data_IF_378185841082
#
_entry.id   IF_378185841082
#
_cell.length_a   1.000
_cell.length_b   1.000
_cell.length_c   1.000
_cell.angle_alpha   90.00
_cell.angle_beta   90.00
_cell.angle_gamma   90.00
#
_symmetry.space_group_name_H-M   'P 1'
#
loop_
_entity.id
_entity.type
_entity.pdbx_description
1 polymer ?
#
# COMPACT_ATOMS: atom_id res chain seq x y z
N UNK A 1 5.72 18.89 25.59
CA UNK A 1 5.82 18.39 25.47
C UNK A 1 4.87 16.97 25.10
N UNK A 2 5.84 16.21 24.05
CA UNK A 2 5.20 15.20 23.40
C UNK A 2 4.14 14.50 24.25
N UNK A 3 2.88 13.87 23.96
CA UNK A 3 1.65 13.63 24.54
C UNK A 3 2.35 12.01 24.46
N UNK A 4 2.57 11.41 25.12
CA UNK A 4 2.97 9.92 25.24
C UNK A 4 2.18 9.08 24.35
N UNK A 5 0.63 9.90 23.82
CA UNK A 5 0.05 9.19 23.24
C UNK A 5 0.21 9.32 21.52
N UNK A 6 0.79 10.81 21.44
CA UNK A 6 0.96 10.88 20.35
C UNK A 6 2.11 10.56 19.45
N UNK A 7 3.28 10.46 20.34
CA UNK A 7 4.14 9.51 20.39
C UNK A 7 3.76 8.06 19.56
N UNK A 8 2.71 7.46 20.28
CA UNK A 8 2.62 6.25 20.05
C UNK A 8 2.09 5.57 18.67
N UNK A 9 1.16 6.89 18.01
CA UNK A 9 0.39 7.04 16.88
C UNK A 9 1.47 6.87 15.53
N UNK A 10 2.57 8.10 16.04
CA UNK A 10 3.59 8.15 14.96
C UNK A 10 4.73 6.78 14.77
N UNK A 11 4.80 6.26 15.93
CA UNK A 11 5.19 4.86 15.86
C UNK A 11 4.47 3.50 15.33
N UNK A 12 3.01 3.96 15.26
CA UNK A 12 2.42 3.07 14.60
C UNK A 12 2.38 3.13 13.09
N UNK A 13 2.18 4.73 12.59
CA UNK A 13 1.86 5.09 11.61
C UNK A 13 3.24 4.54 10.87
N UNK A 14 4.48 4.72 11.39
CA UNK A 14 6.24 4.53 10.68
C UNK A 14 5.78 2.77 10.71
N UNK A 15 5.83 2.16 11.63
CA UNK A 15 5.30 0.64 11.48
C UNK A 15 4.78 0.45 10.31
N UNK A 16 2.96 0.59 10.22
CA UNK A 16 2.29 0.50 9.34
C UNK A 16 2.75 0.71 7.86
N UNK A 17 3.35 2.07 7.76
CA UNK A 17 3.75 2.47 6.44
C UNK A 17 4.84 1.81 5.99
N UNK A 18 6.03 1.51 7.00
CA UNK A 18 6.75 0.25 6.55
C UNK A 18 6.29 -0.96 6.18
N UNK A 19 6.13 -1.58 6.87
CA UNK A 19 5.24 -3.07 6.73
C UNK A 19 4.05 -3.07 5.27
N UNK A 20 3.71 -2.17 5.12
CA UNK A 20 3.05 -1.86 3.46
C UNK A 20 3.65 -1.42 2.35
N UNK A 21 4.18 -1.00 2.82
CA UNK A 21 5.47 -0.37 1.66
C UNK A 21 6.64 -1.97 1.57
N UNK A 22 6.77 -2.73 2.33
CA UNK A 22 7.65 -3.75 1.86
C UNK A 22 7.15 -5.29 1.17
N UNK A 23 5.63 -5.31 1.99
CA UNK A 23 4.56 -5.98 1.38
C UNK A 23 4.40 -6.00 0.26
N UNK A 24 3.85 -4.45 -0.37
CA UNK A 24 3.81 -4.09 -1.78
C UNK A 24 5.28 -4.17 -2.67
N UNK A 25 6.48 -4.43 -2.48
CA UNK A 25 7.51 -4.38 -2.59
C UNK A 25 7.47 -5.76 -2.76
N UNK A 26 8.12 -6.56 -2.12
CA UNK A 26 8.28 -8.07 -1.86
C UNK A 26 7.69 -8.89 -1.78
N UNK A 27 5.96 -8.91 -2.03
CA UNK A 27 5.42 -9.76 -2.14
C UNK A 27 4.47 -9.85 -3.95
N UNK A 28 3.82 -11.07 -4.50
CA UNK A 28 2.70 -10.72 -5.57
C UNK A 28 1.38 -9.38 -4.78
N UNK A 29 1.39 -9.00 -5.88
CA UNK A 29 0.11 -7.92 -6.02
C UNK A 29 -1.19 -8.96 -6.27
N UNK A 30 -1.12 -10.20 -7.35
CA UNK A 30 -1.77 -10.87 -7.37
C UNK A 30 -1.47 -11.98 -8.33
N UNK A 31 -2.39 -13.20 -8.38
CA UNK A 31 -2.13 -14.47 -9.32
C UNK A 31 -3.15 -14.96 -9.64
N UNK A 32 -2.92 -15.45 -10.88
CA UNK A 32 -4.02 -16.56 -11.43
C UNK A 32 -3.72 -17.65 -12.02
N UNK A 33 -4.14 -19.13 -12.42
CA UNK A 33 -3.83 -20.21 -13.02
C UNK A 33 -5.30 -20.31 -13.87
N UNK A 34 -4.54 -20.91 -14.90
CA UNK A 34 -5.51 -20.62 -16.16
C UNK A 34 -5.54 -22.18 -16.80
N UNK A 35 -6.46 -23.24 -16.97
CA UNK A 35 -6.08 -24.51 -18.08
C UNK A 35 -6.47 -24.16 -19.02
N UNK A 36 -5.92 -24.64 -20.37
CA UNK A 36 -6.44 -24.58 -21.51
C UNK A 36 -6.82 -26.02 -22.01
N UNK A 37 -8.30 -26.20 -21.45
CA UNK A 37 -8.74 -27.81 -21.81
C UNK A 37 -8.74 -28.21 -22.87
N UNK A 38 -8.31 -27.62 -24.19
CA UNK A 38 -8.57 -28.30 -25.17
C UNK A 38 -6.69 -28.66 -25.87
N UNK A 39 -5.84 -27.92 -24.89
CA UNK A 39 -4.93 -28.46 -25.18
C UNK A 39 -4.09 -29.09 -24.22
N UNK A 40 -4.62 -29.33 -23.34
CA UNK A 40 -3.78 -30.17 -22.04
C UNK A 40 -3.03 -29.23 -21.26
N UNK A 41 -2.71 -27.86 -21.40
CA UNK A 41 -1.58 -26.92 -21.28
C UNK A 41 -1.81 -26.27 -19.92
N UNK A 42 -1.81 -26.10 -18.52
CA UNK A 42 -2.16 -25.38 -17.61
C UNK A 42 -0.95 -23.82 -18.09
N UNK A 43 -1.65 -22.63 -17.64
CA UNK A 43 -0.84 -21.45 -17.45
C UNK A 43 -0.80 -21.02 -16.63
N UNK A 44 0.33 -20.32 -15.39
CA UNK A 44 0.12 -19.96 -14.39
C UNK A 44 0.62 -18.31 -14.51
N UNK A 45 0.43 -17.62 -13.81
CA UNK A 45 1.03 -15.98 -13.95
C UNK A 45 0.80 -15.24 -12.61
N UNK A 46 1.68 -14.47 -12.62
CA UNK A 46 1.47 -13.16 -11.27
C UNK A 46 1.81 -11.84 -11.58
N UNK A 47 0.85 -10.90 -11.28
CA UNK A 47 0.95 -9.19 -11.13
C UNK A 47 2.51 -8.94 -9.87
N UNK A 48 3.77 -9.26 -10.10
CA UNK A 48 4.51 -8.92 -9.05
C UNK A 48 5.26 -7.40 -9.61
N UNK A 49 6.43 -7.20 -8.86
CA UNK A 49 7.48 -6.13 -9.16
C UNK A 49 8.29 -7.12 -9.80
N UNK A 50 8.27 -6.80 -11.25
CA UNK A 50 9.53 -7.67 -12.26
C UNK A 50 10.03 -6.70 -13.06
N UNK A 51 11.37 -7.27 -13.79
CA UNK A 51 12.40 -6.29 -13.97
C UNK A 51 11.92 -6.69 -15.51
N UNK A 52 11.55 -7.51 -15.89
CA UNK A 52 11.26 -8.00 -17.30
C UNK A 52 10.04 -7.48 -17.43
N UNK A 53 8.65 -7.06 -16.75
CA UNK A 53 7.40 -6.06 -17.55
C UNK A 53 7.47 -4.56 -16.45
N UNK A 54 8.67 -4.03 -17.22
CA UNK A 54 8.78 -2.45 -16.68
C UNK A 54 7.60 -1.90 -16.20
N UNK A 55 6.15 -2.05 -16.68
CA UNK A 55 5.42 -1.18 -16.58
C UNK A 55 4.47 -1.48 -15.28
N UNK A 56 4.81 -2.55 -15.00
CA UNK A 56 4.34 -3.21 -13.93
C UNK A 56 4.54 -2.29 -12.73
N UNK A 57 5.90 -1.87 -12.46
CA UNK A 57 6.35 -0.68 -11.87
C UNK A 57 5.40 0.56 -11.60
N UNK A 58 4.67 0.62 -12.71
CA UNK A 58 3.99 2.34 -12.08
C UNK A 58 2.63 1.47 -11.46
N UNK A 59 2.06 0.29 -11.18
CA UNK A 59 1.62 0.04 -10.00
C UNK A 59 1.60 -0.18 -8.67
N UNK A 60 3.09 -0.20 -8.64
CA UNK A 60 3.87 -0.49 -7.30
C UNK A 60 4.77 0.40 -6.87
N UNK A 61 4.82 1.84 -7.52
CA UNK A 61 6.55 2.94 -7.31
C UNK A 61 5.50 4.37 -7.10
N UNK A 62 4.23 4.56 -7.23
CA UNK A 62 3.24 5.37 -6.83
C UNK A 62 3.01 5.11 -5.28
N UNK A 63 2.48 4.28 -4.78
CA UNK A 63 2.04 3.82 -3.25
C UNK A 63 2.99 3.54 -2.50
N UNK A 64 3.93 3.32 -3.37
CA UNK A 64 5.49 2.99 -2.24
C UNK A 64 6.06 4.30 -1.78
N UNK A 65 6.04 5.21 -2.78
CA UNK A 65 6.65 6.12 -2.43
C UNK A 65 5.83 7.02 -1.18
N UNK A 66 4.99 6.91 -1.63
CA UNK A 66 3.37 7.71 -0.81
C UNK A 66 3.56 7.05 0.82
N UNK A 67 3.86 5.79 0.69
CA UNK A 67 4.07 5.57 2.05
C UNK A 67 5.40 5.60 3.05
N UNK A 68 6.57 5.50 1.98
CA UNK A 68 7.80 5.68 2.44
C UNK A 68 8.12 7.81 2.86
N UNK A 69 7.11 8.37 1.94
CA UNK A 69 6.92 9.79 2.53
C UNK A 69 6.02 9.67 3.95
N UNK A 70 4.84 8.93 3.73
CA UNK A 70 4.31 8.66 5.65
C UNK A 70 5.51 8.13 6.58
N UNK A 71 6.29 7.47 6.56
CA UNK A 71 7.15 6.75 6.99
C UNK A 71 8.48 7.93 7.47
N UNK A 72 8.78 8.98 6.36
CA UNK A 72 9.42 10.00 6.73
C UNK A 72 8.95 11.05 7.78
N UNK A 73 7.72 11.14 7.44
CA UNK A 73 6.72 12.24 8.00
C UNK A 73 6.63 11.82 9.90
N UNK A 74 6.71 10.48 10.16
CA UNK A 74 6.31 10.21 11.67
C UNK A 74 8.11 10.17 11.98
N UNK A 75 8.81 9.88 11.06
CA UNK A 75 9.90 9.79 12.15
C UNK A 75 10.46 11.37 12.17
N UNK A 76 9.97 12.67 11.39
CA UNK A 76 9.86 13.82 11.95
C UNK A 76 9.37 14.30 12.98
N UNK A 77 7.97 13.80 12.80
CA UNK A 77 7.05 13.74 14.36
C UNK A 77 7.76 13.00 15.31
N UNK A 78 8.32 11.84 15.20
CA UNK A 78 9.26 11.37 16.30
C UNK A 78 10.49 11.80 17.23
N UNK A 79 11.14 12.93 15.82
CA UNK A 79 12.09 13.71 16.31
C UNK A 79 11.82 15.08 17.14
N UNK A 80 10.17 15.48 16.90
CA UNK A 80 9.54 16.61 17.63
C UNK A 80 9.47 17.60 16.73
N UNK A 81 10.53 17.46 15.45
CA UNK A 81 10.43 18.48 14.15
C UNK A 81 9.88 18.52 13.31
N UNK A 82 8.04 18.35 13.49
CA UNK A 82 7.11 18.21 12.49
C UNK A 82 6.26 19.55 12.44
N UNK A 83 5.64 19.62 11.71
CA UNK A 83 4.98 20.92 11.20
C UNK A 83 3.84 20.32 10.83
N UNK A 84 2.38 21.06 11.68
CA UNK A 84 1.19 20.54 10.62
C UNK A 84 0.72 20.18 9.38
N UNK A 85 1.09 21.15 8.71
CA UNK A 85 0.91 20.69 7.21
C UNK A 85 1.94 19.49 6.54
N UNK A 86 2.70 19.09 7.26
CA UNK A 86 3.51 17.99 6.85
C UNK A 86 2.85 17.03 7.61
N UNK A 87 2.43 16.89 8.50
CA UNK A 87 1.59 15.56 9.17
C UNK A 87 -0.03 15.78 8.32
N UNK A 88 -0.29 16.94 7.73
CA UNK A 88 -1.65 16.85 6.59
C UNK A 88 -1.37 16.18 5.11
N UNK A 89 -0.21 16.41 4.68
CA UNK A 89 -0.01 15.53 3.89
C UNK A 89 0.46 14.48 3.85
N UNK A 90 1.34 13.78 5.17
CA UNK A 90 1.70 12.68 5.70
C UNK A 90 -0.17 11.97 5.50
N UNK A 91 -0.93 12.50 5.99
CA UNK A 91 -2.38 11.58 5.96
C UNK A 91 -2.94 11.88 4.58
N UNK A 92 -2.85 12.65 3.66
CA UNK A 92 -3.52 12.89 2.43
C UNK A 92 -2.92 11.71 1.73
N UNK A 93 -1.24 11.66 1.58
CA UNK A 93 -0.02 10.37 1.37
C UNK A 93 -0.86 9.53 1.48
N UNK A 94 -0.71 8.79 2.56
CA UNK A 94 -1.78 7.32 3.35
C UNK A 94 -2.76 7.34 2.08
N UNK A 95 -3.72 8.12 2.78
CA UNK A 95 -4.87 7.91 1.38
C UNK A 95 -4.93 7.78 0.25
N UNK A 96 -3.78 8.65 -0.27
CA UNK A 96 -3.68 8.55 -2.12
C UNK A 96 -2.64 7.51 -2.27
N UNK A 97 -2.15 6.69 -1.02
CA UNK A 97 -1.95 4.90 -1.02
C UNK A 97 -2.80 4.07 -1.38
N UNK A 98 -3.24 4.10 -0.16
CA UNK A 98 -4.91 3.06 0.10
C UNK A 98 -5.52 3.29 -1.36
N UNK A 99 -5.63 4.15 -2.22
CA UNK A 99 -6.99 4.83 -3.03
C UNK A 99 -5.73 3.85 -4.49
N UNK A 100 -4.78 4.20 -4.71
CA UNK A 100 -4.02 3.72 -5.62
C UNK A 100 -4.03 2.47 -5.49
N UNK A 101 -3.58 1.80 -4.73
CA UNK A 101 -3.76 0.11 -4.22
C UNK A 101 -4.97 -0.21 -4.37
N UNK A 102 -6.31 0.21 -4.21
CA UNK A 102 -7.32 -0.14 -4.82
C UNK A 102 -7.91 -0.21 -5.57
N UNK A 103 -7.61 0.81 -6.83
CA UNK A 103 -7.82 0.94 -7.99
C UNK A 103 -6.82 0.18 -8.37
N UNK A 104 -5.55 -0.11 -8.05
CA UNK A 104 -4.81 -1.27 -9.11
C UNK A 104 -5.56 -2.66 -9.11
N UNK A 105 -6.14 -3.30 -7.33
CA UNK A 105 -6.73 -4.15 -7.50
C UNK A 105 -7.91 -4.85 -8.21
N UNK A 106 -8.70 -3.57 -8.58
CA UNK A 106 -9.73 -3.18 -9.72
C UNK A 106 -9.81 -3.00 -11.18
N UNK A 107 -8.33 -2.41 -11.57
CA UNK A 107 -8.08 -3.14 -13.13
C UNK A 107 -7.37 -4.35 -13.19
N UNK A 108 -6.83 -4.78 -12.07
CA UNK A 108 -6.72 -6.84 -12.17
C UNK A 108 -7.82 -6.80 -12.18
N UNK A 109 -8.72 -7.27 -11.44
CA UNK A 109 -10.03 -8.01 -11.59
C UNK A 109 -11.03 -7.34 -12.41
N UNK A 110 -10.81 -6.53 -13.08
CA UNK A 110 -11.89 -6.26 -14.62
C UNK A 110 -10.38 -6.70 -15.73
N UNK A 111 -9.54 -6.89 -15.47
CA UNK A 111 -8.42 -7.37 -16.66
C UNK A 111 -9.27 -8.98 -16.53
N UNK A 112 -8.55 -9.59 -15.12
CA UNK A 112 -8.97 -10.97 -14.80
C UNK A 112 -10.14 -11.75 -15.00
N UNK A 113 -10.89 -10.92 -15.44
CA UNK A 113 -12.47 -11.33 -15.84
C UNK A 113 -12.83 -11.19 -16.95
N UNK A 114 -12.01 -10.51 -17.96
CA UNK A 114 -12.41 -10.25 -19.14
C UNK A 114 -11.14 -11.56 -19.96
N UNK A 115 -10.04 -12.03 -19.10
CA UNK A 115 -9.43 -13.46 -19.68
C UNK A 115 -10.28 -14.71 -19.61
N UNK A 116 -10.92 -15.05 -18.34
CA UNK A 116 -11.67 -15.86 -18.13
C UNK A 116 -10.74 -16.96 -17.59
N UNK A 117 -10.02 -16.90 -16.32
CA UNK A 117 -9.24 -18.13 -15.83
C UNK A 117 -9.73 -18.52 -14.84
N UNK A 118 -9.62 -19.70 -14.68
CA UNK A 118 -10.59 -20.89 -13.86
C UNK A 118 -9.92 -20.46 -12.35
N UNK A 119 -8.93 -19.69 -12.28
CA UNK A 119 -8.50 -19.25 -10.77
C UNK A 119 -8.13 -18.00 -10.15
N UNK A 120 -8.07 -17.11 -9.17
CA UNK A 120 -7.31 -15.94 -9.23
C UNK A 120 -7.29 -15.76 -7.77
N UNK A 121 -6.13 -14.73 -7.57
CA UNK A 121 -6.79 -14.19 -6.27
C UNK A 121 -5.82 -13.16 -5.97
N UNK A 122 -6.03 -11.76 -4.91
CA UNK A 122 -5.33 -11.42 -4.55
C UNK A 122 -4.20 -12.08 -3.46
N UNK A 123 -3.00 -11.30 -3.33
CA UNK A 123 -1.43 -11.97 -2.54
C UNK A 123 -1.28 -10.91 -1.68
N UNK A 124 -0.01 -11.39 -1.12
CA UNK A 124 -0.05 -10.15 0.42
C UNK A 124 0.82 -8.94 -0.19
N UNK A 125 0.53 -8.49 -1.42
CA UNK A 125 1.61 -7.32 -1.70
C UNK A 125 0.16 -6.08 -1.90
N UNK A 126 -1.19 -6.85 -2.51
CA UNK A 126 -2.37 -6.35 -2.02
C UNK A 126 -3.11 -6.37 -1.07
N UNK A 127 -3.35 -7.25 -0.23
CA UNK A 127 -3.48 -6.64 1.26
C UNK A 127 -2.09 -6.13 1.84
N UNK A 128 -1.82 -6.49 1.83
CA UNK A 128 -0.37 -5.48 2.75
C UNK A 128 -0.62 -4.20 2.59
N UNK A 129 -0.47 -3.83 0.90
CA UNK A 129 -0.60 -1.84 0.54
C UNK A 129 -2.32 -1.78 1.13
N UNK A 130 -3.01 -2.30 1.42
CA UNK A 130 -4.24 -2.07 1.44
C UNK A 130 -4.53 -1.38 2.88
N UNK A 131 -3.47 -2.74 3.97
CA UNK A 131 -3.87 -2.63 5.63
C UNK A 131 -3.26 -1.77 5.76
N UNK A 132 -1.96 -1.65 5.36
CA UNK A 132 -0.72 -0.78 5.94
C UNK A 132 -1.35 0.52 5.46
N UNK A 133 -1.34 1.02 4.44
CA UNK A 133 -2.01 2.63 4.32
C UNK A 133 -3.32 2.41 4.79
N UNK A 134 -4.47 1.77 5.14
CA UNK A 134 -5.32 2.22 5.78
C UNK A 134 -5.35 2.27 7.18
N UNK A 135 -4.85 1.45 7.79
CA UNK A 135 -3.87 1.92 9.21
C UNK A 135 -3.36 3.52 9.54
N UNK A 136 -2.04 3.74 8.56
CA UNK A 136 -1.75 4.50 8.71
C UNK A 136 -2.38 5.54 8.45
N UNK A 137 -3.57 5.82 7.54
CA UNK A 137 -4.89 6.70 7.54
C UNK A 137 -5.35 7.06 8.96
N UNK A 138 -5.38 6.49 9.27
CA UNK A 138 -6.43 6.06 10.83
C UNK A 138 -5.24 6.49 12.30
N UNK A 139 -3.94 6.76 12.00
CA UNK A 139 -3.11 6.91 12.88
C UNK A 139 -2.80 8.22 12.85
N UNK A 140 -2.64 8.19 11.53
CA UNK A 140 -2.44 10.11 11.24
C UNK A 140 -3.50 10.82 11.23
N UNK A 141 -4.65 10.48 11.27
CA UNK A 141 -5.74 11.08 11.44
C UNK A 141 -6.07 11.62 13.33
N UNK A 142 -5.75 10.54 13.71
CA UNK A 142 -5.62 10.91 15.42
C UNK A 142 -4.40 11.78 15.76
N UNK A 143 -3.11 11.89 15.18
CA UNK A 143 -2.51 12.75 15.15
C UNK A 143 -3.11 14.54 14.93
N UNK A 144 -4.00 14.48 13.69
CA UNK A 144 -4.32 15.64 13.27
C UNK A 144 -5.50 16.10 14.37
N UNK A 145 -6.14 15.34 14.76
CA UNK A 145 -7.12 14.98 15.72
C UNK A 145 -6.71 16.02 16.81
N UNK A 146 -5.49 15.78 17.67
CA UNK A 146 -5.08 16.06 19.14
C UNK A 146 -4.08 17.21 18.35
N UNK A 147 -3.16 17.70 17.25
CA UNK A 147 -2.60 18.69 16.93
C UNK A 147 -3.76 20.37 17.04
N UNK A 148 -4.86 19.86 16.62
CA UNK A 148 -6.04 20.60 16.67
C UNK A 148 -6.79 21.19 17.64
N UNK A 149 -6.31 20.42 18.69
CA UNK A 149 -7.14 20.87 20.27
C UNK A 149 -5.63 21.47 21.20
#
# INVERSE_FOLDING_TARGET
MSNNQTQGFYVGSLITSVVGAVLLLLTDFAGWDGSNYYLGLSIEGSVGVSFEEPLSFILFLPPLVLLLFCAYVSVLGLQGNIQTKQITMGFYSAIGAMVYVIAGGLIFLVAILEDEPEYWWFDAGFFGGVIGSALTVLLFYYVLKQTKT
#
